data_IF_950501965657
#
_entry.id   IF_950501965657
#
_cell.length_a   1.000
_cell.length_b   1.000
_cell.length_c   1.000
_cell.angle_alpha   90.00
_cell.angle_beta   90.00
_cell.angle_gamma   90.00
#
_symmetry.space_group_name_H-M   'P 1'
#
loop_
_entity.id
_entity.type
_entity.pdbx_description
1 polymer ?
#
# COMPACT_ATOMS: atom_id res chain seq x y z
N UNK A 1 -7.63 16.29 -4.04
CA UNK A 1 -6.92 14.94 -3.11
C UNK A 1 -7.74 13.91 -3.78
N UNK A 2 -6.07 13.06 -4.80
CA UNK A 2 -6.34 12.07 -5.63
C UNK A 2 -6.07 10.32 -5.06
N UNK A 3 -5.43 10.74 -3.97
CA UNK A 3 -5.30 10.04 -3.44
C UNK A 3 -6.28 8.79 -2.41
N UNK A 4 -6.06 7.79 -1.82
CA UNK A 4 -6.87 6.51 -1.10
C UNK A 4 -6.10 6.08 0.12
N UNK A 5 -6.47 6.88 1.23
CA UNK A 5 -6.09 6.30 2.33
C UNK A 5 -6.88 5.51 2.73
N UNK A 6 -6.52 4.28 3.94
CA UNK A 6 -7.63 3.11 4.82
C UNK A 6 -8.83 4.12 5.13
N UNK A 7 -8.82 5.21 5.93
CA UNK A 7 -9.54 5.97 6.36
C UNK A 7 -10.71 6.97 5.42
N UNK A 8 -10.61 6.83 4.14
CA UNK A 8 -11.20 7.28 3.65
C UNK A 8 -12.51 6.55 2.91
N UNK A 9 -12.53 5.35 3.90
CA UNK A 9 -13.37 4.23 3.70
C UNK A 9 -14.61 5.03 4.34
N UNK A 10 -14.65 6.00 5.29
CA UNK A 10 -15.43 6.88 6.13
C UNK A 10 -16.16 7.99 5.01
N UNK A 11 -15.57 8.22 3.66
CA UNK A 11 -15.46 9.16 2.91
C UNK A 11 -16.55 8.55 1.68
N UNK A 12 -17.94 7.95 1.95
CA UNK A 12 -18.31 7.57 0.91
C UNK A 12 -18.51 8.06 -0.30
N UNK A 13 -18.95 9.21 -0.28
CA UNK A 13 -19.19 10.31 -1.60
C UNK A 13 -17.37 10.29 -2.39
N UNK A 14 -16.57 10.19 -1.90
CA UNK A 14 -15.21 10.45 -2.06
C UNK A 14 -15.22 9.03 -2.93
N UNK A 15 -15.28 7.70 -2.27
CA UNK A 15 -14.92 6.36 -2.47
C UNK A 15 -16.00 6.04 -4.03
N UNK A 16 -17.22 6.39 -3.79
CA UNK A 16 -18.53 5.69 -4.29
C UNK A 16 -17.82 6.96 -6.19
N UNK A 17 -17.33 8.00 -5.98
CA UNK A 17 -16.86 8.82 -6.71
C UNK A 17 -15.22 8.10 -8.07
N UNK A 18 -14.59 7.60 -6.91
CA UNK A 18 -13.43 6.66 -7.73
C UNK A 18 -14.35 5.61 -8.09
N UNK A 19 -14.83 4.57 -7.78
CA UNK A 19 -15.49 3.10 -7.71
C UNK A 19 -16.27 3.66 -9.07
N UNK A 20 -16.38 4.68 -9.55
CA UNK A 20 -17.27 4.98 -10.51
C UNK A 20 -16.27 5.57 -12.10
N UNK A 21 -15.05 5.52 -11.75
CA UNK A 21 -13.97 5.62 -12.71
C UNK A 21 -13.35 4.74 -13.08
N UNK A 22 -13.79 3.17 -12.25
CA UNK A 22 -13.33 1.79 -12.63
C UNK A 22 -14.01 0.66 -13.24
N UNK A 23 -13.59 0.55 -13.99
CA UNK A 23 -14.51 -1.07 -14.64
C UNK A 23 -14.73 -1.88 -13.79
N UNK A 24 -13.44 -2.50 -13.15
CA UNK A 24 -13.56 -3.99 -12.82
C UNK A 24 -12.25 -3.50 -11.52
N UNK A 25 -10.92 -3.39 -11.94
CA UNK A 25 -10.37 -2.95 -10.69
C UNK A 25 -9.03 -2.03 -11.20
N UNK A 26 -8.75 -1.50 -10.32
CA UNK A 26 -7.13 -0.59 -10.33
C UNK A 26 -6.24 -0.64 -9.50
N UNK A 27 -4.86 -0.62 -9.41
CA UNK A 27 -3.90 -0.25 -8.93
C UNK A 27 -3.02 1.25 -8.66
N UNK A 28 -2.98 1.17 -7.11
CA UNK A 28 -2.75 2.40 -6.97
C UNK A 28 -1.30 2.38 -5.74
N UNK A 29 -0.81 3.50 -5.68
CA UNK A 29 0.17 3.74 -5.01
C UNK A 29 0.07 4.94 -4.13
N UNK A 30 0.94 5.96 -3.93
CA UNK A 30 1.44 6.54 -2.91
C UNK A 30 1.55 7.23 -1.43
N UNK A 31 0.11 6.19 -0.99
CA UNK A 31 0.14 6.34 0.63
C UNK A 31 0.95 5.54 1.43
N UNK A 32 1.96 4.65 0.76
CA UNK A 32 2.64 3.44 1.02
C UNK A 32 1.94 1.99 2.22
N UNK A 33 0.52 2.40 2.27
CA UNK A 33 -0.09 1.16 2.80
C UNK A 33 -0.76 0.54 1.77
N UNK A 34 -0.27 -0.94 1.66
CA UNK A 34 -1.14 -1.80 0.97
C UNK A 34 -2.09 -2.79 1.22
N UNK A 35 -2.97 -2.67 0.94
CA UNK A 35 -4.32 -3.27 1.04
C UNK A 35 -5.42 -3.30 -0.18
N UNK A 36 -6.70 -3.53 0.29
CA UNK A 36 -8.18 -4.02 -0.97
C UNK A 36 -8.70 -2.78 -0.20
N UNK A 37 -9.33 -2.02 -1.29
CA UNK A 37 -10.50 -1.22 -1.14
C UNK A 37 -11.59 -2.00 -2.04
N UNK A 38 -12.79 -2.39 -1.12
CA UNK A 38 -13.96 -2.87 -1.79
C UNK A 38 -15.36 -1.76 -2.05
N UNK A 39 -15.55 -2.10 -3.03
CA UNK A 39 -17.23 -1.19 -3.37
C UNK A 39 -17.95 -0.71 -2.21
N UNK A 40 -17.94 -2.29 -1.30
CA UNK A 40 -19.02 -2.44 -0.22
C UNK A 40 -17.58 -1.15 1.17
N UNK A 41 -17.23 -0.79 0.94
CA UNK A 41 -16.60 0.64 1.42
C UNK A 41 -15.87 0.25 2.69
N UNK A 42 -15.33 -0.95 2.02
CA UNK A 42 -13.95 -1.77 3.24
C UNK A 42 -12.53 -1.46 2.86
N UNK A 43 -11.72 -1.54 3.69
CA UNK A 43 -10.25 -1.59 3.61
C UNK A 43 -9.73 -2.80 4.39
N UNK A 44 -9.26 -4.14 3.33
CA UNK A 44 -8.82 -4.99 4.04
C UNK A 44 -7.09 -4.88 3.94
N UNK A 45 -6.38 -5.01 4.94
CA UNK A 45 -5.31 -5.17 4.82
C UNK A 45 -4.55 -6.51 4.48
N UNK A 46 -3.34 -6.51 3.85
CA UNK A 46 -2.87 -7.92 3.34
C UNK A 46 -3.03 -8.97 4.68
N UNK A 47 -2.69 -8.96 5.66
CA UNK A 47 -2.71 -9.75 7.16
C UNK A 47 -4.13 -10.07 7.38
N UNK A 48 -4.99 -9.17 7.23
CA UNK A 48 -6.47 -10.19 7.24
C UNK A 48 -7.33 -10.76 6.18
N UNK A 49 -6.19 -10.86 5.05
CA UNK A 49 -6.74 -11.79 3.67
C UNK A 49 -5.51 -12.73 3.72
N UNK A 50 -4.60 -13.55 4.25
CA UNK A 50 -3.49 -14.27 4.05
C UNK A 50 -2.73 -13.69 2.79
N UNK A 51 -2.60 -12.27 2.69
CA UNK A 51 -2.08 -11.99 1.63
C UNK A 51 -2.39 -11.97 0.58
N UNK A 52 -3.66 -12.55 0.24
CA UNK A 52 -4.00 -13.20 -1.21
C UNK A 52 -5.60 -12.27 -1.42
N UNK A 53 -5.81 -11.93 -2.65
CA UNK A 53 -7.23 -11.17 -2.70
C UNK A 53 -7.64 -11.68 -4.08
N UNK A 54 -8.37 -12.51 -4.07
CA UNK A 54 -9.29 -13.32 -5.34
C UNK A 54 -10.24 -12.60 -6.08
N UNK A 55 -10.27 -12.71 -7.41
CA UNK A 55 -10.82 -12.34 -8.20
C UNK A 55 -12.40 -12.32 -8.30
N UNK A 56 -13.11 -11.33 -8.38
CA UNK A 56 -14.96 -11.47 -8.11
C UNK A 56 -15.45 -10.98 -9.29
N UNK A 57 -16.74 -10.13 -8.67
CA UNK A 57 -17.48 -10.30 -9.87
C UNK A 57 -17.48 -8.14 -9.22
N UNK A 58 -17.70 -8.17 -7.86
CA UNK A 58 -17.33 -6.97 -7.39
C UNK A 58 -15.99 -6.02 -7.67
N UNK A 59 -16.16 -4.38 -7.60
CA UNK A 59 -14.94 -3.88 -8.11
C UNK A 59 -13.82 -3.69 -6.68
N UNK A 60 -12.79 -3.73 -6.99
CA UNK A 60 -11.99 -3.33 -5.71
C UNK A 60 -10.74 -2.27 -6.29
N UNK A 61 -9.94 -1.93 -5.36
CA UNK A 61 -8.49 -1.22 -5.94
C UNK A 61 -7.76 -1.23 -4.41
N UNK A 62 -6.98 -1.58 -5.76
CA UNK A 62 -5.13 -2.12 -4.99
C UNK A 62 -4.35 -0.78 -4.19
N UNK A 63 -3.81 -0.88 -3.21
CA UNK A 63 -2.73 -0.28 -2.94
C UNK A 63 -1.76 -1.30 -3.17
N UNK A 64 -1.07 -1.21 -3.88
CA UNK A 64 0.38 -2.09 -3.57
C UNK A 64 1.53 -1.74 -3.03
N UNK A 65 1.19 -0.84 -1.94
CA UNK A 65 2.03 -0.28 -0.65
C UNK A 65 3.11 0.67 -1.58
N UNK A 66 4.96 -0.08 -1.01
CA UNK A 66 5.84 0.47 -1.19
C UNK A 66 6.94 -0.06 -1.22
N UNK A 67 8.08 -0.13 -1.88
CA UNK A 67 9.02 -1.18 -2.22
C UNK A 67 10.36 -0.60 -1.22
N UNK A 68 10.22 1.09 -1.26
CA UNK A 68 11.41 1.77 -0.73
C UNK A 68 11.13 2.48 0.69
N UNK A 69 9.52 2.25 1.09
CA UNK A 69 9.37 3.41 2.25
C UNK A 69 8.12 2.56 2.42
N UNK A 70 7.62 1.73 3.19
CA UNK A 70 6.61 1.41 3.60
C UNK A 70 6.36 2.22 4.51
N UNK A 71 4.31 2.48 4.79
CA UNK A 71 3.77 3.29 5.90
C UNK A 71 2.83 2.34 7.16
N UNK A 72 2.79 1.16 6.50
CA UNK A 72 2.25 0.35 7.83
C UNK A 72 2.58 -0.10 8.81
N UNK A 73 3.53 0.16 9.50
CA UNK A 73 4.49 -0.25 10.53
C UNK A 73 5.47 -2.16 10.05
N UNK A 74 4.87 -2.52 9.17
CA UNK A 74 6.05 -3.64 8.40
C UNK A 74 7.31 -3.13 7.60
N UNK A 75 8.36 -2.84 8.01
CA UNK A 75 9.16 -2.27 6.90
C UNK A 75 9.59 -2.99 6.13
N UNK A 76 8.79 -4.14 5.73
CA UNK A 76 9.76 -4.85 4.27
C UNK A 76 9.18 -4.52 3.12
N UNK A 77 9.98 -4.79 2.07
CA UNK A 77 9.16 -4.35 1.15
C UNK A 77 8.16 -4.87 0.29
N UNK A 78 7.27 -4.24 0.20
CA UNK A 78 6.17 -4.23 -0.60
C UNK A 78 5.60 -4.01 -1.97
N UNK A 79 5.62 -4.98 -2.84
CA UNK A 79 4.20 -5.17 -4.39
C UNK A 79 3.42 -6.25 -4.05
N UNK A 80 2.88 -6.46 -5.42
CA UNK A 80 1.80 -7.12 -5.37
C UNK A 80 2.23 -7.76 -6.71
N UNK A 81 1.70 -9.19 -6.78
CA UNK A 81 2.10 -10.42 -8.30
C UNK A 81 0.42 -10.46 -8.00
N UNK A 82 0.41 -10.39 -9.74
CA UNK A 82 -1.10 -10.16 -10.24
C UNK A 82 -1.47 -11.26 -11.02
N UNK A 83 -2.40 -12.43 -11.99
CA UNK A 83 -2.33 -13.21 -12.41
C UNK A 83 -4.35 -13.03 -12.96
N UNK A 84 -4.56 -14.32 -13.71
CA UNK A 84 -5.72 -13.98 -14.11
C UNK A 84 -6.75 -14.60 -12.93
N UNK A 85 -6.72 -14.91 -11.87
CA UNK A 85 -7.58 -15.15 -10.58
C UNK A 85 -7.35 -14.41 -9.43
N UNK A 86 -6.67 -13.75 -8.95
CA UNK A 86 -5.98 -13.06 -8.03
C UNK A 86 -4.86 -12.22 -7.83
N UNK A 87 -5.01 -11.37 -7.17
CA UNK A 87 -3.53 -10.50 -6.40
C UNK A 87 -3.16 -11.39 -5.23
N UNK A 88 -2.07 -11.03 -5.71
CA UNK A 88 -1.08 -11.68 -4.09
C UNK A 88 -0.15 -10.80 -3.66
N UNK A 89 -0.32 -9.90 -2.44
CA UNK A 89 0.82 -9.22 -1.97
C UNK A 89 2.21 -9.73 -1.33
N UNK A 90 3.22 -9.23 -1.87
CA UNK A 90 4.44 -10.11 -1.38
C UNK A 90 5.17 -8.92 -0.47
N UNK A 91 5.68 -9.64 0.84
CA UNK A 91 7.24 -8.51 1.66
C UNK A 91 8.11 -9.33 1.75
N UNK A 92 8.99 -8.30 1.33
CA UNK A 92 10.50 -9.18 1.29
C UNK A 92 11.42 -8.36 1.89
N UNK A 93 12.23 -9.09 2.78
CA UNK A 93 13.38 -8.45 3.96
C UNK A 93 14.33 -7.82 2.94
N UNK A 94 14.62 -6.57 3.69
CA UNK A 94 15.89 -6.05 2.91
C UNK A 94 16.69 -5.25 3.86
N UNK A 95 17.70 -5.41 3.69
CA UNK A 95 18.94 -4.50 4.61
C UNK A 95 18.54 -2.94 4.49
N UNK A 96 17.42 -2.44 4.95
CA UNK A 96 16.99 -1.13 5.28
C UNK A 96 18.24 -0.14 6.16
N UNK A 97 18.84 -1.19 7.09
CA UNK A 97 20.01 -0.07 8.07
C UNK A 97 21.20 0.03 6.66
N UNK A 98 21.68 -0.67 5.58
CA UNK A 98 22.35 -0.11 4.68
C UNK A 98 22.00 1.13 4.00
N UNK A 99 20.53 1.18 3.47
CA UNK A 99 19.89 2.50 3.12
C UNK A 99 19.95 3.71 3.94
N UNK A 100 19.59 3.68 5.21
CA UNK A 100 19.59 4.38 6.40
C UNK A 100 20.77 4.84 6.82
N UNK A 101 22.26 4.07 6.63
CA UNK A 101 23.53 4.85 6.83
C UNK A 101 23.57 5.85 5.35
N UNK A 102 23.43 5.60 4.42
CA UNK A 102 23.58 6.45 3.17
C UNK A 102 23.07 7.59 3.62
N UNK A 103 21.61 7.73 4.02
CA UNK A 103 20.99 9.25 4.33
C UNK A 103 21.77 9.82 5.42
N UNK A 104 21.93 8.95 6.63
CA UNK A 104 22.99 9.74 7.28
C UNK A 104 24.13 10.44 7.36
N UNK A 105 25.11 9.74 6.14
CA UNK A 105 25.90 10.49 5.79
C UNK A 105 25.86 11.40 4.54
N UNK A 106 24.34 11.70 4.25
CA UNK A 106 24.39 13.09 3.40
C UNK A 106 23.86 14.31 4.51
N UNK A 107 24.41 15.24 4.93
CA UNK A 107 24.39 16.42 5.63
C UNK A 107 23.00 17.15 5.96
N UNK A 108 22.76 17.42 4.23
CA UNK A 108 21.55 17.74 3.57
C UNK A 108 19.87 16.86 3.94
N UNK A 109 20.52 15.61 4.40
CA UNK A 109 19.06 15.16 4.64
C UNK A 109 18.65 14.64 5.78
N UNK A 110 17.50 15.04 6.21
CA UNK A 110 17.11 14.53 7.63
C UNK A 110 17.29 13.55 8.48
N UNK A 111 17.95 13.07 9.35
CA UNK A 111 17.91 11.52 9.86
C UNK A 111 17.16 11.05 9.97
N UNK A 112 15.73 11.72 10.38
CA UNK A 112 14.27 11.07 9.98
C UNK A 112 14.24 10.26 9.32
N UNK A 113 14.52 10.27 7.79
CA UNK A 113 14.43 10.07 6.74
C UNK A 113 14.89 8.65 6.46
N UNK A 114 15.90 8.48 6.91
CA UNK A 114 16.36 6.76 7.93
C UNK A 114 15.92 6.24 8.95
N UNK A 115 15.23 6.71 9.70
CA UNK A 115 14.77 6.52 10.73
C UNK A 115 13.42 6.35 10.83
N UNK A 116 12.81 6.35 9.92
CA UNK A 116 11.16 6.05 9.29
C UNK A 116 11.06 3.98 8.40
N UNK A 117 12.19 4.33 7.80
CA UNK A 117 12.30 2.94 7.40
C UNK A 117 12.67 1.96 8.24
N UNK A 118 12.97 1.93 9.38
CA UNK A 118 13.05 1.60 10.75
C UNK A 118 11.91 0.81 11.11
N UNK A 119 11.04 2.19 11.08
CA UNK A 119 9.64 1.64 11.73
C UNK A 119 8.37 1.59 10.80
N UNK A 120 8.83 1.47 9.54
CA UNK A 120 7.68 1.23 8.57
C UNK A 120 6.95 2.42 8.57
N UNK A 121 7.13 3.88 8.32
CA UNK A 121 6.58 5.11 8.64
C UNK A 121 6.95 5.93 7.13
#
# INVERSE_FOLDING_TARGET
>A
NEYVFPEDIYNQRKMERIFGLVDQYCFQGHTHIPGVFTESMNFLAPDEIDYVYPFGQEKFLVNVGSVGQPRDADNRSSYVIIDDEKVSFCRVEYDFNTTAEKIYEISDLDNFLGDRLRDGR
#
